data_IF_643408936603
#
_entry.id   IF_643408936603
#
_cell.length_a   1.000
_cell.length_b   1.000
_cell.length_c   1.000
_cell.angle_alpha   90.00
_cell.angle_beta   90.00
_cell.angle_gamma   90.00
#
_symmetry.space_group_name_H-M   'P 1'
#
loop_
_entity.id
_entity.type
_entity.pdbx_description
1 polymer ?
#
# COMPACT_ATOMS: atom_id res chain seq x y z
N UNK A 1 -5.09 -10.89 13.92
CA UNK A 1 -5.46 -10.83 12.63
C UNK A 1 -5.07 -8.99 12.86
N UNK A 2 -4.40 -8.73 11.51
CA UNK A 2 -3.58 -7.72 11.83
C UNK A 2 -4.71 -6.07 11.62
N UNK A 3 -4.62 -5.28 12.70
CA UNK A 3 -5.04 -4.42 12.97
C UNK A 3 -4.96 -3.02 11.57
N UNK A 4 -6.08 -2.79 11.04
CA UNK A 4 -6.22 -1.70 10.05
C UNK A 4 -6.87 -0.51 10.05
N UNK A 5 -6.29 0.72 9.70
CA UNK A 5 -6.92 1.66 9.71
C UNK A 5 -7.01 2.51 8.48
N UNK A 6 -8.36 3.15 8.55
CA UNK A 6 -8.70 3.97 7.07
C UNK A 6 -8.61 4.94 7.83
N UNK A 7 -8.09 6.39 6.92
CA UNK A 7 -8.06 7.12 7.25
C UNK A 7 -8.22 8.77 6.11
N UNK A 8 -8.52 9.70 6.39
CA UNK A 8 -9.10 10.51 5.30
C UNK A 8 -7.48 11.32 5.44
N UNK A 9 -7.20 11.42 4.05
CA UNK A 9 -6.35 13.01 3.89
C UNK A 9 -6.85 14.12 2.86
N UNK A 10 -7.18 15.28 3.91
CA UNK A 10 -7.38 16.09 3.18
C UNK A 10 -6.25 17.66 3.39
N UNK A 11 -5.94 18.30 2.70
CA UNK A 11 -5.13 18.93 3.02
C UNK A 11 -6.01 20.28 3.68
N UNK A 12 -5.48 21.48 4.41
CA UNK A 12 -5.91 22.23 5.53
C UNK A 12 -7.18 21.78 6.44
N UNK A 13 -7.05 20.52 6.52
CA UNK A 13 -8.05 20.11 7.47
C UNK A 13 -7.84 19.84 8.73
N UNK A 14 -8.22 20.45 9.67
CA UNK A 14 -7.95 19.91 11.18
C UNK A 14 -7.84 18.52 11.58
N UNK A 15 -7.25 18.22 12.38
CA UNK A 15 -7.36 16.86 12.91
C UNK A 15 -8.66 15.81 13.05
N UNK A 16 -9.79 17.03 13.76
CA UNK A 16 -10.91 16.81 14.23
C UNK A 16 -11.81 16.70 12.86
N UNK A 17 -11.64 17.51 11.81
CA UNK A 17 -11.96 17.33 10.82
C UNK A 17 -11.86 16.30 10.13
N UNK A 18 -10.87 15.88 9.54
CA UNK A 18 -10.00 14.19 9.30
C UNK A 18 -10.56 12.97 10.04
N UNK A 19 -10.65 13.34 11.29
CA UNK A 19 -11.22 11.61 12.12
C UNK A 19 -12.79 12.13 11.66
N UNK A 20 -13.60 13.32 11.87
CA UNK A 20 -15.10 13.13 11.22
C UNK A 20 -15.53 12.59 10.11
N UNK A 21 -14.00 13.16 8.90
CA UNK A 21 -14.20 12.21 7.51
C UNK A 21 -14.03 10.56 7.85
N UNK A 22 -13.05 10.36 8.44
CA UNK A 22 -12.44 8.58 8.23
C UNK A 22 -13.86 7.88 9.24
N UNK A 23 -13.98 8.52 9.97
CA UNK A 23 -15.30 8.13 10.77
C UNK A 23 -16.72 7.68 9.73
N UNK A 24 -16.47 8.63 8.89
CA UNK A 24 -18.00 8.64 8.16
C UNK A 24 -17.70 7.60 6.59
N UNK A 25 -16.33 7.82 6.72
CA UNK A 25 -16.08 6.38 5.59
C UNK A 25 -16.38 5.50 6.10
N UNK A 26 -15.76 4.86 7.20
CA UNK A 26 -15.99 3.37 8.18
C UNK A 26 -17.42 3.30 8.12
N UNK A 27 -18.05 4.02 8.83
CA UNK A 27 -19.32 3.66 8.96
C UNK A 27 -19.99 3.77 7.36
N UNK A 28 -19.79 4.31 6.22
CA UNK A 28 -20.64 3.89 4.91
C UNK A 28 -19.71 2.34 4.61
N UNK A 29 -18.71 1.98 4.71
CA UNK A 29 -18.53 0.80 4.61
C UNK A 29 -18.99 -0.53 5.79
N UNK A 30 -19.43 -0.41 6.83
CA UNK A 30 -19.72 -0.81 7.77
C UNK A 30 -21.23 -0.82 6.92
N UNK A 31 -22.35 -0.06 6.56
CA UNK A 31 -23.47 0.00 6.26
C UNK A 31 -23.71 -0.89 5.06
N UNK A 32 -22.60 -0.88 4.52
CA UNK A 32 -22.32 -1.83 2.95
C UNK A 32 -22.06 -3.15 3.29
N UNK A 33 -21.61 -3.57 4.50
CA UNK A 33 -21.44 -4.95 4.42
C UNK A 33 -20.35 -5.16 3.68
N UNK A 34 -19.12 -4.32 3.83
CA UNK A 34 -17.92 -4.24 2.52
C UNK A 34 -16.55 -4.10 3.43
N UNK A 35 -15.52 -5.05 3.49
CA UNK A 35 -14.61 -4.17 3.99
C UNK A 35 -13.71 -3.16 3.18
N UNK A 36 -13.10 -2.02 4.08
CA UNK A 36 -12.27 -0.61 3.32
C UNK A 36 -11.26 -1.39 2.15
N UNK A 37 -10.76 -2.61 2.67
CA UNK A 37 -9.73 -2.77 1.75
C UNK A 37 -9.99 -3.85 0.20
N UNK A 38 -11.26 -4.50 0.69
CA UNK A 38 -11.63 -5.17 -0.74
C UNK A 38 -12.23 -4.08 -1.36
N UNK A 39 -12.64 -2.93 -1.56
CA UNK A 39 -13.13 -1.72 -2.00
C UNK A 39 -12.00 -1.11 -3.03
N UNK A 40 -10.84 -0.72 -1.99
CA UNK A 40 -9.74 0.12 -2.16
C UNK A 40 -9.09 -0.90 -2.93
N UNK A 41 -8.65 -1.82 -3.22
CA UNK A 41 -7.76 -2.75 -3.86
C UNK A 41 -8.59 -2.87 -5.58
N UNK A 42 -9.96 -3.11 -5.42
CA UNK A 42 -10.67 -2.92 -6.82
C UNK A 42 -10.46 -1.51 -7.65
N UNK A 43 -10.53 -0.37 -6.47
CA UNK A 43 -9.87 0.77 -7.02
C UNK A 43 -8.72 0.96 -7.79
N UNK A 44 -7.53 0.71 -6.61
CA UNK A 44 -6.22 0.48 -7.54
C UNK A 44 -6.22 -0.49 -8.71
N UNK A 45 -6.91 -1.62 -8.66
CA UNK A 45 -6.92 -2.85 -10.00
C UNK A 45 -7.11 -1.36 -11.54
N UNK A 46 -8.47 -0.89 -11.00
CA UNK A 46 -9.02 -0.50 -12.13
C UNK A 46 -8.10 0.58 -12.46
N UNK A 47 -7.48 1.52 -11.49
CA UNK A 47 -7.17 2.86 -12.25
C UNK A 47 -5.69 2.11 -12.54
N UNK A 48 -5.12 1.33 -11.93
CA UNK A 48 -3.49 0.42 -12.93
C UNK A 48 -4.24 0.20 -13.99
N UNK A 49 -4.75 -0.32 -14.40
CA UNK A 49 -5.25 -0.75 -15.55
C UNK A 49 -5.71 0.26 -16.69
N UNK A 50 -6.45 1.58 -16.24
CA UNK A 50 -6.26 2.84 -16.88
C UNK A 50 -5.39 3.07 -17.76
N UNK A 51 -3.91 2.89 -17.01
CA UNK A 51 -2.57 3.21 -17.26
C UNK A 51 -1.59 1.85 -18.08
N UNK A 52 -2.29 0.94 -17.89
CA UNK A 52 -1.42 -0.32 -18.96
C UNK A 52 -2.07 -0.99 -19.59
N UNK A 53 -3.52 -0.80 -19.77
CA UNK A 53 -4.47 -1.24 -21.03
C UNK A 53 -4.81 -3.17 -20.47
N UNK A 54 -5.43 -3.13 -19.51
CA UNK A 54 -5.50 -4.79 -18.80
C UNK A 54 -6.81 -5.18 -19.12
N UNK A 55 -7.00 -6.30 -18.64
CA UNK A 55 -7.70 -7.74 -18.72
C UNK A 55 -9.41 -6.94 -18.66
N UNK A 56 -10.41 -7.58 -19.01
CA UNK A 56 -12.09 -6.96 -18.77
C UNK A 56 -12.33 -6.84 -17.20
N UNK A 57 -12.63 -6.01 -16.45
CA UNK A 57 -13.11 -6.10 -15.14
C UNK A 57 -14.51 -6.81 -14.88
N UNK A 58 -14.94 -7.19 -13.82
CA UNK A 58 -16.13 -8.30 -13.29
C UNK A 58 -16.97 -7.10 -12.73
N UNK A 59 -18.32 -7.22 -12.99
CA UNK A 59 -19.15 -5.78 -13.07
C UNK A 59 -19.05 -5.75 -11.03
N UNK A 60 -18.35 -7.02 -10.39
CA UNK A 60 -18.12 -7.04 -8.77
C UNK A 60 -16.74 -6.01 -8.62
N UNK A 61 -16.18 -5.70 -9.39
CA UNK A 61 -14.82 -5.09 -9.35
C UNK A 61 -15.37 -3.35 -9.36
N UNK A 62 -15.79 -3.64 -10.10
CA UNK A 62 -16.50 -1.80 -10.49
C UNK A 62 -17.65 -1.79 -9.63
N UNK A 63 -18.15 -2.29 -9.06
CA UNK A 63 -19.43 -2.04 -7.74
C UNK A 63 -18.36 -1.95 -6.79
N UNK A 64 -17.27 -2.86 -6.11
CA UNK A 64 -16.08 -2.15 -5.45
C UNK A 64 -15.52 -1.08 -5.06
N UNK A 65 -15.12 -1.10 -6.35
CA UNK A 65 -14.29 0.29 -6.72
C UNK A 65 -14.89 1.48 -6.55
N UNK A 66 -16.40 1.60 -6.89
CA UNK A 66 -17.32 2.61 -6.60
C UNK A 66 -17.82 2.89 -5.25
N UNK A 67 -17.92 1.82 -4.79
CA UNK A 67 -17.89 1.56 -2.97
C UNK A 67 -17.28 2.37 -2.55
N UNK A 68 -15.58 2.52 -2.87
CA UNK A 68 -14.68 3.38 -2.93
C UNK A 68 -14.45 4.60 -2.77
N UNK A 69 -15.14 4.70 -4.15
CA UNK A 69 -15.37 6.62 -4.79
C UNK A 69 -16.06 7.31 -4.14
N UNK A 70 -17.19 6.32 -3.91
CA UNK A 70 -18.32 6.64 -2.50
C UNK A 70 -18.21 7.22 -1.08
N UNK A 71 -17.21 6.16 -0.57
CA UNK A 71 -16.72 6.46 0.51
C UNK A 71 -16.08 7.87 0.67
N UNK A 72 -15.03 8.23 -0.24
CA UNK A 72 -14.90 9.48 -0.59
C UNK A 72 -15.42 10.51 -0.97
N UNK A 73 -16.69 10.46 -1.59
CA UNK A 73 -17.24 11.35 -1.41
C UNK A 73 -18.10 12.01 -0.18
N UNK A 74 -18.46 10.59 0.52
CA UNK A 74 -19.05 10.87 1.89
C UNK A 74 -18.17 11.51 3.07
N UNK A 75 -17.09 10.59 2.84
CA UNK A 75 -15.98 11.42 4.16
C UNK A 75 -15.94 12.96 3.61
N UNK A 76 -15.54 13.47 2.31
CA UNK A 76 -15.67 14.61 2.13
C UNK A 76 -16.76 15.26 2.64
N UNK A 77 -17.77 14.73 2.94
CA UNK A 77 -18.96 15.25 3.19
C UNK A 77 -18.72 15.79 4.58
N UNK A 78 -18.31 14.73 5.57
CA UNK A 78 -18.12 15.06 6.99
C UNK A 78 -16.99 15.78 7.21
N UNK A 79 -15.42 15.53 6.39
CA UNK A 79 -14.51 16.35 6.68
C UNK A 79 -14.42 18.08 6.66
N UNK A 80 -15.04 18.24 5.44
CA UNK A 80 -15.58 19.40 5.55
C UNK A 80 -16.61 20.07 5.26
N UNK A 81 -17.35 19.58 6.29
CA UNK A 81 -18.25 20.04 7.00
C UNK A 81 -18.26 21.89 7.10
N UNK A 82 -19.20 22.54 6.77
CA UNK A 82 -18.70 24.48 6.78
C UNK A 82 -17.75 24.90 6.30
N UNK A 83 -17.00 24.18 5.27
CA UNK A 83 -15.82 24.92 4.25
C UNK A 83 -16.90 25.67 3.24
N UNK A 84 -16.30 26.96 2.76
CA UNK A 84 -16.82 27.73 2.18
C UNK A 84 -16.48 27.07 0.74
N UNK A 85 -15.38 26.56 0.58
CA UNK A 85 -15.87 25.31 -0.97
C UNK A 85 -15.02 24.20 -0.86
N UNK A 86 -16.00 23.61 -0.57
CA UNK A 86 -15.90 22.20 -0.07
C UNK A 86 -15.09 20.96 -1.42
N UNK A 87 -14.34 19.91 -1.36
CA UNK A 87 -14.16 18.90 -2.05
C UNK A 87 -15.32 18.11 -2.93
N UNK A 88 -15.04 17.55 -3.55
CA UNK A 88 -16.19 16.47 -4.12
C UNK A 88 -15.37 15.65 -3.05
N UNK A 89 -14.08 15.62 -3.38
CA UNK A 89 -13.78 14.01 -2.56
C UNK A 89 -12.60 13.79 -2.07
N UNK A 90 -12.28 13.40 -1.26
CA UNK A 90 -10.88 13.71 -0.41
C UNK A 90 -10.65 12.53 -0.42
N UNK A 91 -8.88 12.39 0.02
CA UNK A 91 -7.96 11.04 -0.60
C UNK A 91 -8.68 10.24 0.94
N UNK A 92 -8.40 9.04 0.60
CA UNK A 92 -8.91 7.65 1.57
C UNK A 92 -7.24 7.05 1.56
N UNK A 93 -6.81 6.71 2.79
CA UNK A 93 -5.67 5.92 3.10
C UNK A 93 -6.06 4.76 3.70
N UNK A 94 -5.41 3.67 3.93
CA UNK A 94 -5.99 2.76 4.19
C UNK A 94 -3.85 2.27 5.20
N UNK A 95 -3.93 2.39 6.20
CA UNK A 95 -2.93 2.07 6.79
C UNK A 95 -2.76 0.86 7.68
N UNK A 96 -1.97 -0.04 7.57
CA UNK A 96 -1.82 -1.47 8.28
C UNK A 96 -1.16 -0.73 9.35
N UNK A 97 -1.18 -1.17 10.71
CA UNK A 97 -0.89 -0.49 11.97
C UNK A 97 0.20 -1.03 12.37
N UNK A 98 0.10 -2.19 11.55
CA UNK A 98 2.33 -2.85 11.75
C UNK A 98 3.35 -1.89 11.35
N UNK A 99 2.62 -1.39 9.90
CA UNK A 99 3.72 -0.86 8.87
C UNK A 99 3.65 0.70 9.67
N UNK A 100 2.80 1.65 10.50
CA UNK A 100 2.98 2.79 11.11
C UNK A 100 3.56 2.39 12.15
N UNK A 101 3.21 1.73 13.11
CA UNK A 101 4.45 1.14 14.35
C UNK A 101 6.05 1.28 13.73
N UNK A 102 5.97 0.37 12.65
CA UNK A 102 7.44 0.11 12.60
C UNK A 102 8.48 1.64 11.61
N UNK A 103 7.13 2.22 10.94
CA UNK A 103 7.47 3.66 10.76
C UNK A 103 8.30 4.63 11.52
N UNK A 104 7.38 4.46 12.88
CA UNK A 104 7.25 5.02 13.83
C UNK A 104 8.78 4.69 14.52
N UNK A 105 8.94 3.49 14.65
CA UNK A 105 10.57 2.76 15.47
C UNK A 105 11.63 3.15 14.59
N UNK A 106 11.09 3.16 13.06
CA UNK A 106 12.28 3.70 12.07
C UNK A 106 12.56 5.39 12.37
N UNK A 107 11.67 6.26 12.71
CA UNK A 107 12.12 7.66 12.50
C UNK A 107 12.35 7.82 14.41
N UNK A 108 12.29 7.07 15.15
CA UNK A 108 12.89 7.49 16.43
C UNK A 108 14.51 6.51 16.43
N UNK A 109 14.67 5.58 15.51
CA UNK A 109 16.17 4.83 15.48
C UNK A 109 16.70 6.22 14.59
N UNK A 110 16.13 6.67 13.54
CA UNK A 110 16.82 7.63 12.17
C UNK A 110 16.08 8.84 12.21
N UNK A 111 16.20 9.80 13.40
CA UNK A 111 15.51 11.16 13.06
C UNK A 111 15.90 11.80 12.79
N UNK A 112 17.29 11.91 11.80
CA UNK A 112 17.58 12.70 10.64
C UNK A 112 17.84 12.44 9.40
N UNK A 113 17.01 11.14 8.93
CA UNK A 113 17.74 10.25 7.52
C UNK A 113 16.58 10.86 6.41
N UNK A 114 15.64 11.71 7.22
CA UNK A 114 14.51 12.63 5.70
C UNK A 114 13.64 12.05 4.54
N UNK A 115 13.88 10.32 4.75
CA UNK A 115 13.70 9.40 3.57
C UNK A 115 12.92 8.16 4.38
N UNK A 116 11.48 8.67 4.45
CA UNK A 116 10.57 7.90 4.43
C UNK A 116 9.91 7.30 2.73
N UNK A 117 9.92 7.87 1.89
CA UNK A 117 9.38 8.09 0.58
C UNK A 117 10.44 7.16 0.02
N UNK A 118 11.74 7.49 -0.43
CA UNK A 118 13.11 6.98 -1.29
C UNK A 118 13.05 5.68 -0.73
N UNK A 119 13.36 5.24 0.50
CA UNK A 119 13.32 3.92 0.91
C UNK A 119 12.10 3.01 0.71
N UNK A 120 10.49 3.28 0.75
CA UNK A 120 9.64 2.35 0.22
C UNK A 120 9.33 2.10 -1.02
N UNK A 121 10.16 3.29 -2.11
CA UNK A 121 10.27 3.09 -3.20
C UNK A 121 11.20 2.24 -3.87
N UNK A 122 13.02 2.58 -3.33
CA UNK A 122 13.36 0.97 -3.46
C UNK A 122 13.31 -0.23 -3.37
N UNK A 123 12.65 -0.44 -1.70
CA UNK A 123 12.19 -1.79 -1.38
C UNK A 123 11.04 -1.79 -2.51
N UNK A 124 10.11 -1.50 -2.53
CA UNK A 124 8.79 -2.18 -3.65
C UNK A 124 9.85 -2.29 -5.28
N UNK A 125 10.64 -1.85 -5.84
CA UNK A 125 11.36 -2.03 -6.80
C UNK A 125 11.94 -3.17 -6.97
N UNK A 126 12.94 -3.12 -5.69
CA UNK A 126 13.61 -4.85 -5.75
C UNK A 126 12.63 -5.91 -5.03
N UNK A 127 11.23 -5.67 -4.62
CA UNK A 127 10.19 -6.48 -4.31
C UNK A 127 9.80 -7.25 -5.91
N UNK A 128 9.25 -6.43 -6.63
CA UNK A 128 8.61 -6.69 -7.74
C UNK A 128 9.44 -6.74 -8.35
N UNK A 129 10.77 -6.61 -8.64
CA UNK A 129 11.63 -7.77 -9.97
C UNK A 129 12.10 -9.05 -9.20
N UNK A 130 11.99 -9.08 -7.69
CA UNK A 130 12.29 -10.60 -7.20
C UNK A 130 10.98 -11.50 -7.40
N UNK A 131 9.57 -11.10 -7.55
CA UNK A 131 8.26 -11.80 -7.56
C UNK A 131 8.28 -12.03 -8.71
N UNK A 132 8.92 -11.30 -10.11
CA UNK A 132 8.58 -11.63 -11.28
C UNK A 132 9.54 -12.55 -11.42
N UNK A 133 10.73 -12.74 -11.04
CA UNK A 133 11.88 -13.95 -11.25
C UNK A 133 10.72 -15.36 -10.74
N UNK A 134 11.05 -14.90 -9.48
CA UNK A 134 10.16 -16.40 -9.05
C UNK A 134 8.65 -16.79 -9.50
N UNK A 135 8.19 -15.86 -10.29
CA UNK A 135 6.71 -15.80 -10.92
C UNK A 135 7.24 -16.77 -12.42
N UNK A 136 8.19 -16.49 -13.31
CA UNK A 136 8.66 -17.41 -14.53
C UNK A 136 9.33 -18.58 -13.87
N UNK A 137 9.03 -18.79 -12.28
CA UNK A 137 9.95 -19.89 -11.90
C UNK A 137 9.08 -20.68 -11.46
N UNK A 138 8.07 -20.55 -11.74
CA UNK A 138 7.24 -21.57 -11.46
C UNK A 138 6.38 -21.39 -9.76
N UNK A 139 6.75 -20.75 -9.28
CA UNK A 139 6.44 -20.58 -7.38
C UNK A 139 5.10 -20.75 -7.56
N UNK A 140 4.58 -22.22 -6.07
CA UNK A 140 3.61 -22.14 -5.77
C UNK A 140 2.45 -21.33 -5.32
N UNK A 141 3.38 -20.46 -4.54
CA UNK A 141 2.63 -19.04 -3.70
C UNK A 141 2.94 -17.81 -3.83
N UNK A 142 2.29 -17.38 -5.16
CA UNK A 142 3.44 -15.74 -4.75
C UNK A 142 3.09 -14.99 -4.06
N UNK A 143 2.00 -14.51 -3.58
CA UNK A 143 2.21 -13.84 -2.15
C UNK A 143 2.71 -14.09 -0.65
N UNK A 144 2.62 -15.30 -0.66
CA UNK A 144 3.07 -15.78 0.51
C UNK A 144 4.99 -15.55 0.04
N UNK A 145 5.10 -16.12 -0.93
CA UNK A 145 6.43 -15.60 -0.95
C UNK A 145 6.63 -14.09 -1.25
N UNK A 146 6.23 -13.26 -1.98
CA UNK A 146 6.54 -11.78 -1.90
C UNK A 146 6.14 -11.30 -0.01
N UNK A 147 5.51 -12.10 0.73
CA UNK A 147 5.87 -11.50 2.35
C UNK A 147 6.96 -12.28 2.52
N UNK A 148 7.32 -13.30 2.65
CA UNK A 148 8.52 -13.71 3.27
C UNK A 148 10.02 -12.92 2.45
N UNK A 149 9.95 -12.72 1.43
CA UNK A 149 11.43 -11.18 0.64
C UNK A 149 11.05 -10.40 1.25
N UNK A 150 9.61 -9.32 1.35
CA UNK A 150 10.08 -8.12 2.04
C UNK A 150 10.59 -8.42 3.36
N UNK A 151 10.44 -9.33 4.20
CA UNK A 151 10.80 -9.97 5.92
C UNK A 151 12.29 -9.65 5.47
N UNK A 152 12.92 -10.65 4.63
CA UNK A 152 13.75 -10.86 4.59
C UNK A 152 15.25 -9.60 3.90
N UNK A 153 14.43 -9.05 3.05
CA UNK A 153 14.86 -7.46 2.07
C UNK A 153 15.07 -6.80 3.55
N UNK A 154 13.95 -6.73 4.48
CA UNK A 154 14.06 -5.61 5.51
C UNK A 154 15.21 -6.17 6.43
N UNK A 155 15.44 -7.08 6.90
CA UNK A 155 16.29 -7.74 7.85
C UNK A 155 17.73 -7.57 7.38
N UNK A 156 17.96 -7.67 5.90
CA UNK A 156 18.98 -7.26 5.46
C UNK A 156 19.78 -6.03 5.50
N UNK A 157 18.37 -5.00 5.01
CA UNK A 157 18.88 -3.73 5.26
C UNK A 157 19.53 -3.36 6.59
N UNK A 158 18.22 -3.79 7.41
CA UNK A 158 18.81 -3.26 9.24
C UNK A 158 19.91 -4.05 9.35
N UNK A 159 20.75 -5.19 8.93
CA UNK A 159 21.73 -5.50 9.17
C UNK A 159 23.31 -4.96 8.34
N UNK A 160 22.93 -5.03 7.35
CA UNK A 160 24.70 -4.19 6.21
C UNK A 160 24.07 -3.67 5.36
N UNK A 161 23.08 -2.68 5.60
CA UNK A 161 22.70 -1.34 4.85
C UNK A 161 22.08 -1.49 3.74
N UNK A 162 21.38 -0.56 2.82
CA UNK A 162 20.51 -0.81 1.54
C UNK A 162 21.76 -1.11 0.51
N UNK A 163 23.12 -0.74 0.63
CA UNK A 163 23.94 -0.64 -0.65
C UNK A 163 24.31 -1.99 -0.10
N UNK A 164 24.97 -2.56 0.62
CA UNK A 164 25.18 -3.91 1.01
C UNK A 164 24.42 -5.21 0.90
N UNK A 165 22.97 -4.24 1.04
CA UNK A 165 21.82 -5.40 0.64
C UNK A 165 21.87 -5.51 -0.63
N UNK A 166 21.57 -4.75 -1.71
CA UNK A 166 21.13 -4.34 -2.87
C UNK A 166 22.65 -5.58 -3.33
N UNK A 167 23.76 -5.63 -2.64
CA UNK A 167 24.86 -6.25 -3.45
C UNK A 167 24.64 -7.19 -3.04
N UNK A 168 24.12 -8.19 -2.02
CA UNK A 168 23.83 -9.54 -1.59
C UNK A 168 22.73 -10.22 -2.43
N UNK A 169 22.08 -9.47 -2.59
CA UNK A 169 20.51 -9.82 -3.16
C UNK A 169 20.86 -10.15 -5.09
N UNK A 170 21.72 -8.96 -5.30
CA UNK A 170 22.71 -8.98 -6.75
C UNK A 170 23.66 -10.30 -6.61
N UNK A 171 24.55 -10.13 -6.05
CA UNK A 171 24.59 -11.76 -5.68
C UNK A 171 24.52 -13.55 -5.38
N UNK A 172 23.27 -13.22 -4.64
CA UNK A 172 22.21 -14.33 -4.57
C UNK A 172 21.71 -14.89 -6.16
N UNK A 173 21.26 -13.50 -6.90
CA UNK A 173 20.55 -13.99 -7.86
C UNK A 173 21.65 -14.32 -8.92
N UNK A 174 22.87 -14.11 -9.00
CA UNK A 174 24.43 -14.14 -10.21
C UNK A 174 24.50 -15.48 -10.15
N UNK A 175 24.59 -16.09 -8.48
CA UNK A 175 24.90 -17.15 -7.79
C UNK A 175 23.44 -18.72 -7.97
N UNK A 176 22.33 -18.07 -8.36
CA UNK A 176 21.46 -19.02 -8.74
C UNK A 176 21.37 -19.27 -10.07
N UNK A 177 21.80 -18.13 -10.77
CA UNK A 177 21.57 -18.26 -11.89
C UNK A 177 22.94 -18.90 -13.02
N UNK A 178 24.27 -19.10 -12.40
CA UNK A 178 25.27 -19.95 -12.35
C UNK A 178 24.74 -21.47 -12.17
N UNK A 179 24.07 -21.72 -11.23
CA UNK A 179 23.93 -22.94 -10.96
C UNK A 179 23.00 -23.74 -11.82
N UNK A 180 22.05 -22.94 -13.06
CA UNK A 180 21.34 -23.11 -13.75
C UNK A 180 22.38 -23.91 -15.64
N UNK A 181 23.60 -23.51 -15.37
CA UNK A 181 24.58 -23.94 -16.25
C UNK A 181 25.40 -25.56 -16.02
N UNK A 182 24.58 -26.13 -15.07
CA UNK A 182 25.02 -27.47 -14.95
C UNK A 182 23.90 -27.98 -14.63
#
# INVERSE_FOLDING_TARGET
MRERKLLVVQEGATAEELQRGSDAALAFFESAGVAPWDAAHAAWKIQSALRNVSSPFSEREFTMAALWDKAACVAADACCAGWAKKPKQVHLKLIDVLEERVADALAALYPTSGVPSDLHDVTNEITEQALAAMIARGAPEPVAMQSILVIVTNLFVDWIGPDGTATLLRHMADKVDAEQLH
#
